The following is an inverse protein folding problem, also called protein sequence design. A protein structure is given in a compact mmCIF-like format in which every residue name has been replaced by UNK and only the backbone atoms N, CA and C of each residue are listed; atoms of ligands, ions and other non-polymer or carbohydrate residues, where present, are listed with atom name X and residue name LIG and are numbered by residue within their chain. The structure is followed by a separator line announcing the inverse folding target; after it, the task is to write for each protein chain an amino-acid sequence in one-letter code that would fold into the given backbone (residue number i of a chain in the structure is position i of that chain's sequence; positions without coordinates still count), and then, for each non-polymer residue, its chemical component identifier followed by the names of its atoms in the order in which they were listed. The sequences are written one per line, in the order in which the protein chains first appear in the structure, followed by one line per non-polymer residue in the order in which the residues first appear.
data_IF_605210034230
#
_entry.id   IF_605210034230
#
_cell.length_a   1.000
_cell.length_b   1.000
_cell.length_c   1.000
_cell.angle_alpha   90.00
_cell.angle_beta   90.00
_cell.angle_gamma   90.00
#
_symmetry.space_group_name_H-M   'P 1'
#
loop_
_entity.id
_entity.type
_entity.pdbx_description
1 polymer ?
#
# COMPACT_ATOMS: atom_id res chain seq x y z
N UNK A 1 -16.55 3.73 11.43
CA UNK A 1 -15.32 2.89 10.26
C UNK A 1 -15.21 3.66 9.47
N UNK A 2 -13.85 3.52 8.97
CA UNK A 2 -13.87 4.75 7.83
C UNK A 2 -13.66 3.58 6.39
N UNK A 3 -14.07 3.86 5.14
CA UNK A 3 -14.61 3.05 4.17
C UNK A 3 -13.78 2.54 3.69
N UNK A 4 -13.13 1.42 3.10
CA UNK A 4 -11.89 0.75 2.59
C UNK A 4 -11.66 1.23 1.04
N UNK A 5 -10.86 1.98 0.67
CA UNK A 5 -10.57 2.08 -0.29
C UNK A 5 -10.52 0.95 -1.50
N UNK A 6 -11.15 1.20 -2.76
CA UNK A 6 -11.53 0.05 -3.55
C UNK A 6 -11.56 0.52 -5.18
N UNK A 7 -10.85 1.78 -5.04
CA UNK A 7 -9.81 2.01 -6.14
C UNK A 7 -9.02 3.29 -6.11
N UNK A 8 -7.67 3.35 -6.49
CA UNK A 8 -6.95 3.95 -6.66
C UNK A 8 -6.28 4.73 -7.39
N UNK A 9 -6.05 5.92 -8.08
CA UNK A 9 -4.86 6.51 -8.94
C UNK A 9 -4.23 7.47 -8.47
N UNK A 10 -2.83 6.95 -8.99
CA UNK A 10 -1.59 7.99 -8.29
C UNK A 10 -0.35 8.51 -9.37
N UNK A 11 -0.18 9.58 -9.23
CA UNK A 11 0.97 10.26 -9.50
C UNK A 11 2.35 10.17 -9.02
N UNK A 12 3.07 9.90 -10.18
CA UNK A 12 4.75 9.55 -9.81
C UNK A 12 5.10 10.93 -9.41
N UNK A 13 5.45 12.07 -8.47
CA UNK A 13 5.83 13.25 -8.40
C UNK A 13 7.47 13.51 -9.35
N UNK A 14 8.39 12.16 -9.59
CA UNK A 14 9.27 12.05 -10.56
C UNK A 14 9.02 12.60 -11.83
N UNK A 15 7.94 11.74 -12.68
CA UNK A 15 6.95 11.96 -13.11
C UNK A 15 5.71 12.21 -13.39
N UNK A 16 5.55 13.66 -13.58
CA UNK A 16 3.47 13.88 -13.30
C UNK A 16 2.60 13.13 -14.69
N UNK A 17 3.73 13.03 -15.91
CA UNK A 17 3.03 12.24 -17.16
C UNK A 17 2.74 10.69 -16.60
N UNK A 18 2.87 10.47 -15.78
CA UNK A 18 2.63 8.81 -15.39
C UNK A 18 1.49 9.03 -14.33
N UNK A 19 0.58 8.25 -14.55
CA UNK A 19 -0.17 8.06 -13.44
C UNK A 19 -0.73 6.14 -13.31
N UNK A 20 -0.13 5.36 -12.45
CA UNK A 20 -0.75 4.43 -11.65
C UNK A 20 -2.13 4.10 -11.16
N UNK A 21 -2.88 3.33 -11.93
CA UNK A 21 -4.38 2.84 -11.64
C UNK A 21 -4.51 1.92 -10.69
N UNK A 22 -4.72 1.43 -9.63
CA UNK A 22 -4.96 0.27 -8.99
C UNK A 22 -6.87 0.08 -8.20
N UNK A 23 -7.15 -1.04 -8.22
CA UNK A 23 -8.53 -1.63 -7.80
C UNK A 23 -8.17 -2.96 -6.48
N UNK A 24 -9.49 -3.15 -6.09
CA UNK A 24 -9.68 -4.06 -4.89
C UNK A 24 -8.35 -3.91 -3.76
N UNK A 25 -7.71 -4.86 -3.53
CA UNK A 25 -7.11 -5.45 -2.37
C UNK A 25 -5.52 -4.55 -2.60
N UNK A 26 -4.86 -4.07 -4.02
CA UNK A 26 -3.80 -3.23 -4.85
C UNK A 26 -4.16 -1.60 -4.00
N UNK A 27 -5.67 -1.96 -4.70
CA UNK A 27 -5.92 0.20 -4.07
C UNK A 27 -5.83 -0.02 -2.53
N UNK A 28 -6.00 -0.55 -1.96
CA UNK A 28 -6.38 -0.80 -0.21
C UNK A 28 -4.93 -0.73 0.18
N UNK A 29 -4.25 -1.30 -0.41
CA UNK A 29 -2.14 -2.04 0.33
C UNK A 29 -1.94 -0.26 -0.21
N UNK A 30 -2.39 -0.07 -1.56
CA UNK A 30 -1.55 1.44 -1.69
C UNK A 30 -1.55 2.63 -0.87
N UNK A 31 -3.12 2.68 -0.51
CA UNK A 31 -3.76 3.42 0.27
C UNK A 31 -3.33 3.32 1.69
N UNK A 32 -2.83 2.11 1.86
CA UNK A 32 -2.37 1.75 3.74
C UNK A 32 -1.08 2.45 3.46
N UNK A 33 0.21 2.41 2.19
CA UNK A 33 1.50 2.92 2.10
C UNK A 33 1.55 3.88 2.07
N UNK A 34 0.89 4.79 1.54
CA UNK A 34 0.58 6.20 1.02
C UNK A 34 0.54 6.80 2.78
N UNK A 35 -0.40 6.31 3.26
CA UNK A 35 -1.12 6.90 4.90
C UNK A 35 -0.03 6.65 6.32
N UNK A 36 0.33 5.64 5.77
CA UNK A 36 2.29 5.29 6.84
C UNK A 36 2.93 6.20 6.54
N UNK A 37 3.56 6.50 5.60
CA UNK A 37 4.40 7.41 4.86
C UNK A 37 5.73 6.42 4.99
N UNK A 38 6.94 7.75 5.51
CA UNK A 38 7.98 7.17 5.84
C UNK A 38 8.21 6.36 7.02
N UNK A 39 7.14 5.69 8.02
CA UNK A 39 7.14 5.51 9.14
C UNK A 39 6.87 3.64 8.58
N UNK A 40 6.06 3.20 7.03
CA UNK A 40 5.92 1.65 6.63
C UNK A 40 4.72 1.43 7.48
N UNK A 41 4.45 0.03 6.68
CA UNK A 41 3.09 -0.94 7.67
C UNK A 41 3.90 -2.19 7.77
N UNK A 42 3.45 -2.89 8.79
CA UNK A 42 3.86 -4.40 8.71
C UNK A 42 2.33 -5.01 8.85
N UNK A 43 2.17 -6.29 8.26
CA UNK A 43 1.36 -7.00 8.49
C UNK A 43 0.31 -7.18 9.46
N UNK A 44 1.29 -7.16 10.60
CA UNK A 44 0.63 -7.08 11.78
C UNK A 44 -0.08 -5.74 12.06
N UNK A 45 0.12 -4.74 12.05
CA UNK A 45 -0.55 -3.72 12.05
C UNK A 45 -2.18 -3.00 11.28
N UNK A 46 -2.38 -4.12 10.06
CA UNK A 46 -3.21 -4.28 9.02
C UNK A 46 -2.80 -5.58 8.26
N UNK A 47 -3.25 -6.37 8.99
CA UNK A 47 -4.00 -7.69 8.33
C UNK A 47 -4.42 -7.75 7.24
N UNK A 48 -3.99 -8.23 6.56
CA UNK A 48 -4.64 -8.85 5.28
C UNK A 48 -3.65 -10.38 4.80
N UNK A 49 -4.35 -10.89 4.19
CA UNK A 49 -3.76 -12.47 3.75
C UNK A 49 -3.14 -13.13 2.41
N UNK A 50 -2.07 -11.99 1.86
CA UNK A 50 -1.27 -11.69 0.91
C UNK A 50 -0.01 -10.43 0.89
N UNK A 51 0.23 -9.98 1.56
CA UNK A 51 0.67 -8.48 1.53
C UNK A 51 1.77 -8.45 0.44
N UNK A 52 3.01 -9.45 0.58
CA UNK A 52 3.84 -9.86 -0.15
C UNK A 52 3.15 -9.95 -1.74
N UNK A 53 2.02 -10.13 -1.65
CA UNK A 53 1.70 -10.55 -3.33
C UNK A 53 1.21 -9.78 -3.78
N UNK A 54 0.93 -8.45 -2.15
CA UNK A 54 -0.01 -7.23 -3.62
C UNK A 54 1.28 -5.85 -3.83
N UNK A 55 2.14 -6.01 -2.36
CA UNK A 55 3.57 -5.30 -2.78
C UNK A 55 4.22 -5.57 -3.88
N UNK A 56 4.29 -6.71 -4.64
CA UNK A 56 4.96 -7.39 -5.91
C UNK A 56 4.30 -6.82 -6.67
N UNK A 57 2.76 -6.78 -6.89
CA UNK A 57 2.07 -6.65 -8.20
C UNK A 57 2.27 -4.98 -8.28
N UNK A 58 2.29 -4.10 -6.62
CA UNK A 58 2.22 -2.46 -7.09
C UNK A 58 4.01 -2.19 -7.34
N UNK A 59 4.98 -3.11 -7.38
CA UNK A 59 5.99 -2.85 -7.92
C UNK A 59 6.84 -3.51 -9.23
N UNK A 60 5.79 -3.93 -9.89
CA UNK A 60 5.95 -4.37 -11.54
C UNK A 60 4.73 -3.30 -12.00
N UNK A 61 4.46 -2.06 -11.53
CA UNK A 61 3.48 -1.25 -11.79
C UNK A 61 4.32 0.25 -11.42
N UNK A 62 5.69 0.02 -11.14
CA UNK A 62 6.75 0.87 -11.36
C UNK A 62 7.12 1.66 -9.78
N UNK A 63 5.70 1.03 -8.64
CA UNK A 63 6.06 2.00 -7.49
C UNK A 63 7.41 0.82 -6.35
N UNK A 64 8.26 1.59 -6.10
CA UNK A 64 9.52 1.42 -5.48
C UNK A 64 9.21 1.14 -3.82
N UNK A 65 8.51 0.37 -3.39
CA UNK A 65 8.41 -0.51 -2.44
C UNK A 65 9.53 -1.03 -1.55
N UNK A 66 10.36 -0.73 -0.67
CA UNK A 66 11.21 -1.32 0.07
C UNK A 66 10.59 -2.40 0.86
N UNK A 67 11.13 -3.33 1.31
CA UNK A 67 10.83 -4.27 2.63
C UNK A 67 12.01 -4.34 3.64
N UNK A 68 11.84 -3.79 4.91
CA UNK A 68 12.87 -3.71 5.88
C UNK A 68 12.15 -5.00 6.73
N UNK A 69 13.08 -5.59 7.42
CA UNK A 69 13.46 -6.84 7.92
C UNK A 69 13.06 -6.30 9.56
N UNK A 70 11.88 -6.72 10.42
CA UNK A 70 11.68 -6.07 11.82
C UNK A 70 11.85 -7.17 12.65
N UNK A 71 12.59 -7.66 13.58
CA UNK A 71 12.29 -8.49 14.51
C UNK A 71 11.21 -7.84 15.27
N UNK A 72 10.27 -9.51 15.15
CA UNK A 72 9.33 -9.48 16.10
C UNK A 72 10.19 -10.50 17.71
N UNK A 73 9.51 -9.60 18.79
CA UNK A 73 9.43 -10.15 19.60
C UNK A 73 8.18 -10.82 20.72
N UNK A 74 8.23 -12.24 21.34
CA UNK A 74 6.76 -12.91 21.85
C UNK A 74 7.13 -14.16 22.01
N UNK A 75 5.80 -15.34 22.44
CA UNK A 75 5.69 -16.44 21.76
C UNK A 75 6.44 -16.79 20.73
N UNK A 76 6.02 -16.40 19.30
CA UNK A 76 6.44 -16.73 18.42
C UNK A 76 7.29 -16.19 17.75
N UNK A 77 9.19 -15.77 17.94
CA UNK A 77 9.79 -14.91 17.58
C UNK A 77 10.08 -14.99 15.78
N UNK A 78 10.31 -14.40 15.44
CA UNK A 78 11.07 -14.00 14.05
C UNK A 78 10.78 -13.14 13.41
N UNK A 79 10.55 -13.12 11.90
CA UNK A 79 11.04 -11.57 10.80
C UNK A 79 10.09 -11.27 10.16
N UNK A 80 9.28 -9.91 10.39
CA UNK A 80 8.22 -9.51 9.33
C UNK A 80 8.87 -8.41 8.52
N UNK A 81 8.19 -8.37 7.30
CA UNK A 81 8.17 -6.87 6.38
C UNK A 81 7.61 -5.81 6.95
N UNK A 82 8.59 -4.99 7.19
CA UNK A 82 7.86 -3.34 6.95
C UNK A 82 8.16 -2.86 5.42
N UNK A 83 6.99 -2.66 5.40
CA UNK A 83 7.13 -1.98 3.55
C UNK A 83 6.96 -0.61 3.91
N UNK A 84 7.99 -0.13 3.12
CA UNK A 84 7.66 1.44 2.95
C UNK A 84 7.20 2.16 1.68
N UNK A 85 6.77 2.76 1.26
CA UNK A 85 6.74 3.58 -0.22
C UNK A 85 7.58 4.65 -0.29
N UNK A 86 8.76 4.31 -1.12
CA UNK A 86 9.50 5.31 -1.25
C UNK A 86 9.30 5.86 -2.66
N UNK A 87 8.36 5.77 -3.89
CA UNK A 87 7.92 6.72 -4.93
C UNK A 87 7.55 7.70 -4.17
N UNK A 88 7.54 9.02 -4.43
CA UNK A 88 6.79 9.81 -3.84
C UNK A 88 5.79 9.92 -4.96
N UNK A 89 4.54 9.79 -4.57
CA UNK A 89 3.28 10.12 -5.31
C UNK A 89 2.58 10.72 -4.27
N UNK A 90 1.99 11.58 -5.65
CA UNK A 90 0.29 12.11 -4.68
C UNK A 90 -1.06 11.48 -5.94
N UNK A 91 -1.57 11.71 -4.64
CA UNK A 91 -3.25 10.94 -4.82
C UNK A 91 -3.84 11.78 -5.89
N UNK A 92 -4.42 11.00 -7.07
CA UNK A 92 -5.22 12.07 -8.23
C UNK A 92 -6.91 11.13 -8.21
N UNK A 93 -7.08 10.49 -7.61
CA UNK A 93 -8.06 9.88 -7.12
C UNK A 93 -8.14 8.88 -6.24
N UNK A 94 -9.01 8.58 -5.54
CA UNK A 94 -9.37 7.76 -4.70
C UNK A 94 -11.02 7.35 -4.66
N UNK A 95 -11.60 6.32 -4.82
CA UNK A 95 -13.03 5.40 -4.81
C UNK A 95 -13.13 4.59 -3.30
N UNK A 96 -14.06 5.26 -2.66
CA UNK A 96 -14.33 4.36 -1.12
C UNK A 96 -15.24 2.81 -1.63
N UNK A 97 -15.07 2.14 -1.08
CA UNK A 97 -16.62 0.54 -1.22
C UNK A 97 -17.45 1.16 -1.25
N UNK A 98 -17.91 2.16 -0.54
CA UNK A 98 -19.57 3.22 -0.55
C UNK A 98 -19.83 3.94 -1.58
N UNK A 99 -18.77 4.42 -2.38
CA UNK A 99 -19.08 5.33 -3.60
C UNK A 99 -19.47 4.46 -4.50
N UNK A 100 -19.16 3.18 -4.77
CA UNK A 100 -19.16 1.96 -5.98
C UNK A 100 -20.72 1.64 -5.46
N UNK A 101 -21.38 1.56 -4.60
CA UNK A 101 -22.30 0.49 -4.24
C UNK A 101 -23.83 1.47 -4.47
N UNK A 102 -23.77 3.25 -4.87
CA UNK A 102 -24.90 4.03 -5.47
C UNK A 102 -24.48 3.80 -6.53
#
# INVERSE_FOLDING_TARGET
MRTAIVKITVRTKADPSRSVTVNGRLAWTLHHLIDAGAQGITPIERPAPRWSEYVHQLRKCGLEIETIREKHSGPFPGNHGRYVLRTPVEVVKAVSAKERAG
#
